data_IF_634699726036
#
_entry.id   IF_634699726036
#
_cell.length_a   1.000
_cell.length_b   1.000
_cell.length_c   1.000
_cell.angle_alpha   90.00
_cell.angle_beta   90.00
_cell.angle_gamma   90.00
#
_symmetry.space_group_name_H-M   'P 1'
#
loop_
_entity.id
_entity.type
_entity.pdbx_description
1 polymer ?
#
# COMPACT_ATOMS: atom_id res chain seq x y z
N UNK A 1 18.06 -18.57 -23.21
CA UNK A 1 16.83 -18.33 -22.49
C UNK A 1 16.38 -18.52 -21.07
N UNK A 2 17.58 -18.94 -20.52
CA UNK A 2 17.50 -18.67 -18.87
C UNK A 2 18.01 -17.13 -18.60
N UNK A 3 18.19 -16.38 -19.24
CA UNK A 3 19.20 -14.67 -19.14
C UNK A 3 17.68 -13.87 -19.27
N UNK A 4 16.21 -14.46 -19.96
CA UNK A 4 15.22 -13.92 -19.94
C UNK A 4 13.98 -13.95 -18.83
N UNK A 5 14.46 -14.65 -18.59
CA UNK A 5 13.78 -15.56 -17.32
C UNK A 5 13.88 -14.69 -15.99
N UNK A 6 14.63 -13.94 -15.92
CA UNK A 6 15.46 -13.40 -14.93
C UNK A 6 15.02 -11.67 -14.57
N UNK A 7 14.75 -11.78 -16.03
CA UNK A 7 14.20 -10.14 -16.47
C UNK A 7 12.57 -9.86 -15.37
N UNK A 8 11.91 -10.65 -15.16
CA UNK A 8 10.58 -11.30 -14.75
C UNK A 8 10.22 -10.97 -13.24
N UNK A 9 11.24 -10.53 -12.56
CA UNK A 9 10.91 -11.15 -11.04
C UNK A 9 10.56 -9.78 -10.38
N UNK A 10 9.92 -9.03 -10.79
CA UNK A 10 9.96 -7.65 -9.93
C UNK A 10 8.57 -6.74 -10.09
N UNK A 11 7.75 -7.15 -10.57
CA UNK A 11 6.48 -5.96 -10.65
C UNK A 11 5.59 -6.17 -9.41
N UNK A 12 5.26 -7.19 -8.46
CA UNK A 12 4.04 -7.60 -8.02
C UNK A 12 4.30 -7.55 -6.39
N UNK A 13 3.58 -6.01 -5.65
CA UNK A 13 3.88 -6.18 -4.09
C UNK A 13 3.10 -5.44 -3.63
N UNK A 14 2.26 -5.93 -2.54
CA UNK A 14 1.43 -5.84 -1.48
C UNK A 14 0.18 -5.38 -1.21
N UNK A 15 -0.31 -6.00 0.04
CA UNK A 15 -1.63 -5.82 0.66
C UNK A 15 -2.74 -6.54 0.84
N UNK A 16 -3.35 -7.36 2.11
CA UNK A 16 -4.86 -7.68 2.26
C UNK A 16 -5.72 -6.91 2.22
N UNK A 17 -6.99 -7.50 1.33
CA UNK A 17 -8.41 -6.65 1.71
C UNK A 17 -9.34 -8.07 1.63
N UNK A 18 -10.08 -8.17 2.24
CA UNK A 18 -11.48 -8.66 2.33
C UNK A 18 -12.66 -8.25 2.11
N UNK A 19 -13.20 -8.85 0.33
CA UNK A 19 -14.07 -8.29 -0.15
C UNK A 19 -15.38 -8.92 -0.18
N UNK A 20 -15.98 -7.99 0.34
CA UNK A 20 -18.00 -8.50 0.49
C UNK A 20 -18.73 -7.57 -0.15
N UNK A 21 -19.72 -7.85 -1.59
CA UNK A 21 -20.98 -7.77 -1.89
C UNK A 21 -21.39 -6.09 -2.12
N UNK A 22 -21.17 -5.85 -3.56
CA UNK A 22 -22.35 -4.70 -3.64
C UNK A 22 -23.96 -4.37 -3.94
N UNK A 23 -24.31 -3.37 -3.76
CA UNK A 23 -25.56 -2.84 -4.51
C UNK A 23 -25.38 -1.79 -4.93
N UNK A 24 -25.56 -0.71 -5.49
CA UNK A 24 -25.57 0.84 -5.51
C UNK A 24 -26.95 1.38 -5.54
N UNK A 25 -26.59 3.15 -4.96
CA UNK A 25 -27.66 3.82 -5.38
C UNK A 25 -27.27 5.19 -5.58
N UNK A 26 -27.86 5.87 -6.55
CA UNK A 26 -27.03 7.08 -6.92
C UNK A 26 -27.44 8.45 -6.19
N UNK A 27 -26.84 9.28 -7.10
CA UNK A 27 -27.54 11.20 -6.87
C UNK A 27 -26.12 12.17 -6.29
N UNK A 28 -25.82 12.79 -6.80
CA UNK A 28 -25.57 14.27 -7.05
C UNK A 28 -25.95 15.07 -6.74
N UNK A 29 -24.96 16.65 -6.70
CA UNK A 29 -25.02 17.58 -6.22
C UNK A 29 -23.81 18.47 -6.25
N UNK A 30 -23.11 19.13 -6.96
CA UNK A 30 -22.50 20.00 -6.97
C UNK A 30 -22.71 21.53 -6.54
N UNK A 31 -21.88 21.89 -6.23
CA UNK A 31 -22.08 23.41 -5.76
C UNK A 31 -21.07 23.97 -5.06
N UNK A 32 -20.52 24.87 -5.71
CA UNK A 32 -18.97 25.72 -5.63
C UNK A 32 -19.32 26.71 -4.38
N UNK A 33 -18.02 26.71 -3.55
CA UNK A 33 -18.22 27.86 -2.69
C UNK A 33 -17.35 28.37 -2.39
N UNK A 34 -17.15 29.76 -2.84
CA UNK A 34 -16.44 30.85 -2.62
C UNK A 34 -15.59 31.12 -1.48
N UNK A 35 -14.39 31.37 -1.69
CA UNK A 35 -13.15 31.47 -0.60
C UNK A 35 -13.25 32.34 0.52
N UNK A 36 -13.67 32.16 1.85
CA UNK A 36 -13.63 33.45 3.28
C UNK A 36 -12.33 32.28 4.17
N UNK A 37 -11.13 33.24 4.59
CA UNK A 37 -10.86 32.74 5.47
C UNK A 37 -10.92 32.23 6.46
N UNK A 38 -11.29 30.67 6.80
CA UNK A 38 -11.97 30.47 7.93
C UNK A 38 -10.23 29.46 8.76
N UNK A 39 -10.54 29.49 10.03
CA UNK A 39 -9.81 28.31 10.60
C UNK A 39 -11.07 27.39 10.30
N UNK A 40 -10.68 26.48 9.59
CA UNK A 40 -11.28 25.33 9.07
C UNK A 40 -11.45 24.37 10.30
N UNK A 41 -12.56 24.22 10.79
CA UNK A 41 -13.37 23.22 12.10
C UNK A 41 -12.88 22.06 11.36
N UNK A 42 -12.04 21.47 12.00
CA UNK A 42 -11.57 20.28 11.33
C UNK A 42 -12.52 19.08 11.83
N UNK A 43 -13.53 18.60 10.46
CA UNK A 43 -14.58 17.82 11.15
C UNK A 43 -14.50 17.01 11.88
N UNK A 44 -13.31 16.28 12.14
CA UNK A 44 -12.95 15.40 13.71
C UNK A 44 -11.96 15.88 14.16
N UNK A 45 -12.02 15.14 15.48
CA UNK A 45 -11.11 15.48 16.42
C UNK A 45 -9.64 14.63 16.12
N UNK A 46 -8.56 14.92 16.57
CA UNK A 46 -7.48 13.75 16.69
C UNK A 46 -7.84 12.55 17.18
N UNK A 47 -8.87 12.31 18.54
CA UNK A 47 -9.24 11.42 19.21
C UNK A 47 -10.42 10.62 17.78
N UNK A 48 -11.08 11.23 17.39
CA UNK A 48 -11.95 10.50 16.20
C UNK A 48 -11.06 9.90 15.01
N UNK A 49 -10.30 10.78 14.47
CA UNK A 49 -9.12 10.56 13.87
C UNK A 49 -8.53 9.00 13.90
N UNK A 50 -7.98 9.29 15.37
CA UNK A 50 -7.43 7.99 15.47
C UNK A 50 -8.27 6.80 15.34
N UNK A 51 -9.56 6.95 16.26
CA UNK A 51 -10.53 5.56 16.33
C UNK A 51 -10.70 5.40 14.96
N UNK A 52 -10.97 6.21 14.11
CA UNK A 52 -10.84 5.70 12.26
C UNK A 52 -10.28 5.12 11.80
N UNK A 53 -9.06 5.74 12.65
CA UNK A 53 -7.58 4.90 11.36
C UNK A 53 -7.83 2.95 12.13
N UNK A 54 -7.74 3.41 13.93
CA UNK A 54 -7.39 2.18 14.15
C UNK A 54 -8.54 0.59 13.53
N UNK A 55 -9.82 1.12 12.92
CA UNK A 55 -11.12 0.92 12.83
C UNK A 55 -11.26 0.14 11.25
N UNK A 56 -10.00 1.15 10.77
CA UNK A 56 -10.05 0.90 9.05
C UNK A 56 -8.48 0.00 9.28
N UNK A 57 -7.65 0.06 10.23
CA UNK A 57 -6.39 -0.98 10.23
C UNK A 57 -6.77 -2.28 10.62
N UNK A 58 -7.57 -2.52 11.64
CA UNK A 58 -8.26 -3.84 11.93
C UNK A 58 -9.28 -4.47 10.63
N UNK A 59 -10.36 -3.48 10.25
CA UNK A 59 -11.17 -3.52 9.52
C UNK A 59 -10.73 -3.14 7.61
N UNK A 60 -9.92 -3.00 7.02
CA UNK A 60 -9.82 -2.47 5.75
C UNK A 60 -10.98 -2.63 4.72
N UNK A 61 -11.46 -1.60 4.00
CA UNK A 61 -12.58 -1.29 3.23
C UNK A 61 -12.30 -0.62 2.12
N UNK A 62 -12.25 -0.89 0.80
CA UNK A 62 -12.06 0.00 -0.07
C UNK A 62 -13.64 0.63 -0.39
N UNK A 63 -15.01 0.86 0.43
CA UNK A 63 -15.35 1.18 0.43
C UNK A 63 -15.58 3.01 0.51
N UNK A 64 -14.64 2.91 1.55
CA UNK A 64 -14.23 3.97 2.86
C UNK A 64 -13.76 5.16 1.61
N UNK A 65 -12.75 4.76 1.15
CA UNK A 65 -11.78 5.16 0.07
C UNK A 65 -12.71 6.22 -0.59
N UNK A 66 -11.89 7.34 -0.93
CA UNK A 66 -12.68 8.33 -1.67
C UNK A 66 -12.09 8.17 -3.43
N UNK A 67 -12.82 9.09 -3.95
CA UNK A 67 -12.86 8.90 -5.57
C UNK A 67 -11.25 8.93 -6.20
N UNK A 68 -11.03 10.53 -5.10
CA UNK A 68 -9.82 10.85 -5.59
C UNK A 68 -8.46 10.26 -4.92
N UNK A 69 -9.14 9.13 -4.64
CA UNK A 69 -7.61 8.21 -3.46
C UNK A 69 -6.34 7.85 -4.30
N UNK A 70 -5.75 8.12 -3.44
CA UNK A 70 -4.07 7.54 -4.05
C UNK A 70 -3.03 6.67 -2.76
N UNK A 71 -2.68 5.69 -3.27
CA UNK A 71 -1.72 5.37 -2.36
C UNK A 71 -0.43 5.04 -2.70
N UNK A 72 1.00 5.30 -2.06
CA UNK A 72 2.38 5.75 -2.10
C UNK A 72 3.12 4.42 -1.02
N UNK A 73 3.59 3.70 -1.60
CA UNK A 73 5.20 3.59 -0.98
C UNK A 73 6.41 3.91 -1.47
N UNK A 74 7.31 3.73 -0.72
CA UNK A 74 8.45 4.28 -1.03
C UNK A 74 8.93 4.03 -2.67
N UNK A 75 8.82 2.50 -3.43
CA UNK A 75 9.31 1.98 -4.53
C UNK A 75 7.24 1.88 -5.49
N UNK A 76 6.39 2.12 -4.87
CA UNK A 76 5.20 1.31 -5.74
C UNK A 76 4.21 3.06 -5.43
N UNK A 77 3.58 3.32 -6.49
CA UNK A 77 2.34 4.82 -6.22
C UNK A 77 3.37 5.50 -6.88
N UNK A 78 2.53 6.54 -7.28
CA UNK A 78 1.12 6.72 -7.00
C UNK A 78 0.32 5.78 -8.03
N UNK A 79 -0.87 5.03 -6.71
CA UNK A 79 -1.55 4.08 -7.25
C UNK A 79 -3.17 4.86 -6.51
N UNK A 80 -3.72 5.14 -7.92
CA UNK A 80 -4.97 5.66 -7.95
C UNK A 80 -6.04 4.12 -7.49
N UNK A 81 -7.39 4.11 -7.04
CA UNK A 81 -8.02 3.54 -6.04
C UNK A 81 -8.54 1.96 -7.47
N UNK A 82 -8.91 2.20 -8.48
CA UNK A 82 -8.94 0.97 -9.86
C UNK A 82 -7.70 0.59 -9.93
N UNK A 83 -6.26 1.36 -9.78
CA UNK A 83 -5.50 0.48 -10.04
C UNK A 83 -4.55 0.02 -9.04
N UNK A 84 -4.91 0.94 -7.82
CA UNK A 84 -4.60 -0.61 -6.37
C UNK A 84 -5.20 -1.47 -6.40
N UNK A 85 -6.69 -1.58 -6.67
CA UNK A 85 -7.27 -2.87 -6.60
C UNK A 85 -6.85 -3.86 -7.74
N UNK A 86 -6.79 -3.62 -8.79
CA UNK A 86 -6.13 -4.33 -10.15
C UNK A 86 -5.13 -5.04 -9.77
N UNK A 87 -4.31 -4.12 -9.23
CA UNK A 87 -2.70 -4.37 -9.04
C UNK A 87 -2.62 -5.77 -8.00
N UNK A 88 -3.07 -5.10 -6.42
CA UNK A 88 -3.19 -6.01 -5.64
C UNK A 88 -4.26 -6.71 -4.73
N UNK A 89 -5.28 -6.93 -5.26
CA UNK A 89 -6.40 -7.64 -5.38
C UNK A 89 -6.25 -9.21 -4.94
N UNK A 90 -5.60 -9.63 -6.58
CA UNK A 90 -5.08 -11.03 -6.58
C UNK A 90 -4.01 -11.42 -5.90
N UNK A 91 -2.50 -10.43 -5.52
CA UNK A 91 -1.56 -10.55 -4.44
C UNK A 91 -2.09 -10.85 -3.12
N UNK A 92 -3.25 -9.65 -2.84
CA UNK A 92 -3.46 -9.81 -1.01
C UNK A 92 -4.22 -11.30 -0.65
N UNK A 93 -5.05 -11.94 -1.98
CA UNK A 93 -5.43 -12.87 -1.01
C UNK A 93 -4.67 -13.96 -1.60
N UNK A 94 -3.88 -13.92 -2.08
CA UNK A 94 -2.93 -15.08 -2.53
C UNK A 94 -1.66 -14.95 -0.60
N UNK A 95 -1.34 -13.78 -0.36
CA UNK A 95 -0.70 -13.50 0.99
C UNK A 95 -1.23 -13.66 1.54
N UNK A 96 -2.91 -13.75 2.16
CA UNK A 96 -3.67 -14.35 3.14
C UNK A 96 -3.74 -15.83 3.28
N UNK A 97 -3.50 -16.48 1.85
CA UNK A 97 -3.34 -17.83 2.30
C UNK A 97 -1.70 -18.40 2.67
N UNK A 98 -1.07 -17.40 2.11
CA UNK A 98 0.82 -17.92 1.96
C UNK A 98 0.97 -17.72 3.74
N UNK A 99 0.18 -16.79 4.24
CA UNK A 99 0.54 -16.19 5.48
C UNK A 99 -0.76 -16.32 6.57
N UNK A 100 -1.37 -17.51 6.71
CA UNK A 100 -2.73 -17.21 7.27
C UNK A 100 -2.76 -16.57 8.87
N UNK A 101 -1.10 -16.42 9.60
CA UNK A 101 -1.50 -16.10 10.98
C UNK A 101 -0.81 -14.17 10.31
N UNK A 102 -0.88 -13.80 9.44
CA UNK A 102 0.02 -12.82 9.40
C UNK A 102 -0.69 -11.59 10.02
N UNK A 103 -0.49 -11.09 11.10
CA UNK A 103 -0.84 -9.86 11.91
C UNK A 103 0.23 -8.46 11.43
N UNK A 104 -0.48 -7.55 11.63
CA UNK A 104 0.18 -6.07 11.25
C UNK A 104 1.23 -5.37 12.32
N UNK A 105 0.08 -6.17 13.79
CA UNK A 105 1.02 -5.67 15.06
C UNK A 105 0.92 -4.14 14.92
N UNK A 106 -0.17 -3.19 14.41
CA UNK A 106 -0.17 -1.65 14.77
C UNK A 106 -0.39 -0.97 15.79
N UNK A 107 0.57 0.31 16.10
CA UNK A 107 0.75 0.75 17.01
C UNK A 107 0.83 2.21 16.73
N UNK A 108 1.22 2.62 17.80
CA UNK A 108 1.67 4.16 18.03
C UNK A 108 0.54 5.34 17.08
N UNK A 109 -0.53 4.89 16.91
CA UNK A 109 -1.58 5.87 16.34
C UNK A 109 -1.61 7.52 16.46
N UNK A 110 -1.09 8.20 15.75
CA UNK A 110 -1.09 10.04 16.49
C UNK A 110 -1.57 10.79 14.94
N UNK A 111 -2.38 11.82 15.41
CA UNK A 111 -2.69 12.97 14.70
C UNK A 111 -2.40 13.89 14.84
N UNK A 112 -1.22 14.48 15.40
CA UNK A 112 -0.59 15.63 14.98
C UNK A 112 0.09 16.02 14.15
N UNK A 113 0.05 15.76 13.11
CA UNK A 113 0.60 16.27 12.18
C UNK A 113 0.44 17.58 12.24
N UNK A 114 0.97 18.92 12.00
CA UNK A 114 1.44 20.59 11.62
C UNK A 114 0.98 20.68 10.69
N UNK A 115 1.29 19.54 9.67
CA UNK A 115 1.32 20.00 8.39
C UNK A 115 0.54 19.77 7.44
N UNK A 116 0.01 18.10 7.69
CA UNK A 116 -0.98 17.33 7.31
C UNK A 116 -2.51 17.50 8.16
N UNK A 117 -3.73 18.22 8.01
CA UNK A 117 -4.56 17.91 8.73
C UNK A 117 -5.10 17.38 8.29
N UNK A 118 -5.86 15.97 9.53
CA UNK A 118 -6.73 14.65 9.33
C UNK A 118 -5.32 13.89 8.80
N UNK A 119 -4.31 13.64 8.62
CA UNK A 119 -3.64 12.89 8.75
C UNK A 119 -3.39 11.61 10.04
N UNK A 120 -3.63 10.74 9.88
CA UNK A 120 -2.67 9.73 11.55
C UNK A 120 -2.12 9.05 11.00
N UNK A 121 -0.94 9.12 11.62
CA UNK A 121 0.37 8.28 11.55
C UNK A 121 0.18 7.01 12.48
N UNK A 122 1.00 6.19 11.82
CA UNK A 122 0.98 4.99 12.67
C UNK A 122 2.67 4.02 12.59
N UNK A 123 2.58 3.21 13.35
CA UNK A 123 3.51 2.34 12.66
C UNK A 123 3.08 1.06 13.15
N UNK A 124 3.58 -0.33 12.54
CA UNK A 124 3.47 -1.64 12.27
C UNK A 124 4.72 -2.40 12.42
N UNK A 125 4.59 -3.84 13.00
CA UNK A 125 5.92 -4.97 13.32
C UNK A 125 4.98 -6.05 12.10
N UNK A 126 5.09 -6.04 11.64
CA UNK A 126 4.12 -7.65 10.97
C UNK A 126 5.09 -9.39 11.04
N UNK A 127 4.03 -9.35 11.70
CA UNK A 127 4.48 -11.28 12.50
C UNK A 127 3.56 -12.14 11.67
N UNK A 128 3.99 -13.22 11.04
CA UNK A 128 3.26 -15.07 10.52
C UNK A 128 4.14 -15.38 9.79
N UNK A 129 3.77 -16.40 9.41
CA UNK A 129 3.84 -17.90 9.68
C UNK A 129 3.95 -18.35 7.43
N UNK A 130 4.98 -18.63 6.55
CA UNK A 130 4.48 -19.01 5.37
C UNK A 130 4.53 -20.52 5.18
N UNK A 131 3.06 -20.66 5.51
CA UNK A 131 2.55 -21.98 5.84
C UNK A 131 1.35 -22.47 4.65
N UNK A 132 1.20 -21.49 3.65
CA UNK A 132 0.02 -21.52 2.87
C UNK A 132 1.21 -21.61 1.24
N UNK A 133 0.77 -22.49 0.27
CA UNK A 133 1.69 -21.98 -1.22
C UNK A 133 1.11 -20.31 -1.68
N UNK A 134 2.09 -20.10 -2.45
CA UNK A 134 2.01 -18.45 -3.34
C UNK A 134 1.84 -19.09 -4.22
N UNK A 135 0.94 -18.88 -5.44
CA UNK A 135 0.83 -18.44 -6.66
C UNK A 135 1.61 -16.91 -6.90
N UNK A 136 2.45 -17.14 -6.87
CA UNK A 136 3.80 -16.23 -7.70
C UNK A 136 3.03 -16.05 -9.49
N UNK A 137 3.18 -14.69 -9.49
CA UNK A 137 2.14 -14.46 -10.93
C UNK A 137 2.96 -14.25 -12.53
N UNK A 138 4.66 -14.60 -12.03
CA UNK A 138 5.83 -14.71 -12.51
C UNK A 138 6.35 -16.10 -12.55
N UNK A 139 6.94 -16.58 -10.90
CA UNK A 139 7.91 -17.74 -10.99
C UNK A 139 7.19 -19.30 -10.27
N UNK A 140 5.45 -19.12 -10.94
CA UNK A 140 4.45 -19.83 -10.85
C UNK A 140 4.75 -20.05 -8.82
N UNK A 141 4.19 -21.63 -8.56
CA UNK A 141 3.91 -22.05 -6.91
C UNK A 141 4.79 -21.87 -6.75
N UNK A 142 4.90 -21.38 -5.41
CA UNK A 142 6.05 -21.46 -4.27
C UNK A 142 5.57 -21.91 -3.14
N UNK A 143 6.05 -23.04 -2.39
CA UNK A 143 5.80 -23.69 -1.58
C UNK A 143 6.13 -23.63 -0.67
N UNK A 144 5.16 -23.62 0.87
CA UNK A 144 5.69 -23.01 2.22
C UNK A 144 6.32 -23.75 2.63
N UNK A 145 7.68 -23.08 3.33
CA UNK A 145 8.80 -23.57 4.18
C UNK A 145 8.92 -23.57 5.85
N UNK A 146 7.60 -22.83 6.19
CA UNK A 146 7.38 -22.61 7.65
C UNK A 146 8.47 -21.40 8.05
N UNK A 147 8.70 -20.81 7.60
CA UNK A 147 9.89 -19.59 7.64
C UNK A 147 9.21 -18.10 8.28
N UNK A 148 9.52 -17.98 9.21
CA UNK A 148 8.65 -16.68 9.97
C UNK A 148 8.74 -15.51 9.41
N UNK A 149 7.76 -15.05 9.17
CA UNK A 149 8.13 -13.73 9.11
C UNK A 149 8.24 -12.26 10.01
N UNK A 150 9.37 -11.73 10.68
CA UNK A 150 9.38 -10.61 11.74
C UNK A 150 10.13 -9.56 11.28
N UNK A 151 8.72 -8.41 10.60
CA UNK A 151 9.56 -7.31 10.16
C UNK A 151 9.81 -6.47 10.78
N UNK A 152 10.63 -5.65 10.35
CA UNK A 152 11.09 -4.14 10.78
C UNK A 152 10.16 -3.11 11.23
N UNK A 153 10.63 -2.13 12.13
CA UNK A 153 9.37 -1.36 12.41
C UNK A 153 9.13 -0.76 11.09
N UNK A 154 8.06 -0.42 10.88
CA UNK A 154 7.64 0.42 9.19
C UNK A 154 5.90 1.49 9.71
N UNK A 155 6.73 3.09 9.02
CA UNK A 155 5.28 3.66 9.89
C UNK A 155 4.83 3.68 8.83
N UNK A 156 3.09 3.74 8.80
CA UNK A 156 2.32 3.84 7.65
C UNK A 156 1.73 5.11 8.21
N UNK A 157 0.41 5.61 7.18
CA UNK A 157 -0.07 7.20 7.63
C UNK A 157 -1.53 6.65 6.75
N UNK A 158 -2.55 6.87 7.41
CA UNK A 158 -4.01 7.49 6.30
C UNK A 158 -4.43 8.95 6.61
N UNK A 159 -5.12 9.84 6.02
CA UNK A 159 -5.09 11.17 5.24
C UNK A 159 -6.91 10.64 5.36
N UNK A 160 -7.70 11.27 5.86
CA UNK A 160 -9.27 11.98 5.65
C UNK A 160 -9.34 12.84 5.42
N UNK A 161 -10.35 12.80 4.59
CA UNK A 161 -11.63 13.82 4.06
C UNK A 161 -12.45 14.46 5.00
N UNK A 162 -12.71 15.19 4.85
CA UNK A 162 -13.79 16.00 6.18
C UNK A 162 -15.21 15.00 6.07
N UNK A 163 -15.38 14.46 4.76
CA UNK A 163 -16.75 13.97 5.09
C UNK A 163 -16.07 12.12 5.52
N UNK A 164 -14.80 11.85 6.10
CA UNK A 164 -14.89 10.34 6.36
C UNK A 164 -14.12 9.57 5.50
N UNK A 165 -13.87 9.71 4.59
CA UNK A 165 -13.12 8.99 3.51
C UNK A 165 -11.85 8.80 3.56
N UNK A 166 -11.09 7.67 2.64
CA UNK A 166 -10.01 7.57 3.44
C UNK A 166 -9.13 8.58 1.86
N UNK A 167 -8.53 9.24 1.65
CA UNK A 167 -7.75 10.34 0.90
C UNK A 167 -6.89 9.67 0.11
N UNK A 168 -5.74 9.31 1.43
CA UNK A 168 -4.51 9.23 0.63
C UNK A 168 -3.95 7.92 1.78
N UNK A 169 -2.91 6.84 1.51
CA UNK A 169 -2.54 6.02 2.58
C UNK A 169 -0.72 5.67 1.68
N UNK A 170 -0.28 5.77 3.06
CA UNK A 170 1.00 5.37 2.85
C UNK A 170 1.60 3.82 3.72
N UNK A 171 2.80 3.03 3.06
CA UNK A 171 2.83 2.14 3.29
C UNK A 171 4.06 1.86 3.17
N UNK A 172 5.27 0.80 3.89
CA UNK A 172 6.38 0.01 3.87
C UNK A 172 7.44 1.18 3.87
N UNK A 173 7.18 2.37 4.95
CA UNK A 173 8.41 2.81 5.30
C UNK A 173 9.08 2.36 6.50
N UNK A 174 9.93 1.86 6.44
CA UNK A 174 10.92 1.18 6.91
C UNK A 174 11.77 2.20 8.35
N UNK A 175 11.73 2.41 9.13
CA UNK A 175 11.78 3.19 10.02
C UNK A 175 13.34 2.61 10.76
N UNK A 176 13.52 1.34 11.19
CA UNK A 176 14.56 0.80 11.80
C UNK A 176 14.94 -0.59 10.96
N UNK A 177 15.95 -1.11 10.13
CA UNK A 177 16.13 -2.27 9.37
C UNK A 177 17.28 -3.12 9.95
N UNK A 178 17.36 -2.71 11.88
CA UNK A 178 18.50 -3.29 12.00
C UNK A 178 18.05 -4.27 13.21
N UNK A 179 16.78 -3.99 13.47
CA UNK A 179 16.00 -5.14 14.32
C UNK A 179 16.09 -6.57 14.88
N UNK A 180 17.07 -7.19 13.72
CA UNK A 180 17.04 -8.62 14.39
C UNK A 180 16.00 -9.23 12.79
N UNK A 181 15.21 -8.67 12.01
CA UNK A 181 13.75 -8.81 11.36
C UNK A 181 14.55 -10.15 10.44
N UNK A 182 13.41 -10.96 9.97
CA UNK A 182 13.87 -12.11 8.63
C UNK A 182 13.43 -11.45 7.07
N UNK A 183 13.48 -10.13 7.00
CA UNK A 183 12.73 -9.61 5.96
C UNK A 183 14.46 -8.94 5.07
N UNK A 184 15.27 -8.71 6.06
CA UNK A 184 16.67 -8.00 5.32
C UNK A 184 16.26 -6.70 5.37
N UNK A 185 15.85 -6.32 6.41
CA UNK A 185 15.24 -4.83 6.34
C UNK A 185 14.21 -4.19 5.03
N UNK A 186 13.47 -5.27 4.67
CA UNK A 186 12.26 -5.07 3.72
C UNK A 186 11.41 -4.90 4.60
N UNK A 187 10.26 -3.62 4.32
CA UNK A 187 9.00 -3.36 4.41
C UNK A 187 8.05 -4.28 3.39
N UNK A 188 6.29 -4.01 4.13
CA UNK A 188 5.70 -4.73 3.51
C UNK A 188 5.59 -5.59 2.69
N UNK A 189 5.44 -6.24 1.69
CA UNK A 189 4.98 -7.40 0.58
C UNK A 189 6.67 -7.47 -0.11
N UNK A 190 7.98 -6.56 0.25
CA UNK A 190 8.55 -6.92 -0.04
C UNK A 190 9.37 -7.76 1.07
N UNK A 191 9.10 -7.78 2.26
CA UNK A 191 9.99 -8.56 3.23
C UNK A 191 8.68 -9.81 2.97
N UNK A 192 7.71 -10.00 2.82
CA UNK A 192 6.91 -11.46 2.95
C UNK A 192 7.65 -11.89 1.60
N UNK A 193 8.08 -10.99 0.37
CA UNK A 193 8.74 -12.07 -0.77
C UNK A 193 10.06 -12.25 -0.33
N UNK A 194 11.07 -11.83 0.16
CA UNK A 194 11.77 -12.09 1.15
C UNK A 194 11.98 -13.69 1.77
N UNK A 195 10.97 -13.67 2.77
CA UNK A 195 11.00 -14.87 3.57
C UNK A 195 10.36 -16.00 2.50
N UNK A 196 9.67 -15.80 1.72
CA UNK A 196 9.50 -16.50 0.18
C UNK A 196 10.66 -16.86 -0.49
N UNK A 197 11.83 -16.39 -0.44
CA UNK A 197 12.88 -17.08 -1.10
C UNK A 197 13.12 -16.43 -2.18
N UNK A 198 12.46 -14.77 -2.93
CA UNK A 198 12.14 -14.00 -3.62
C UNK A 198 12.99 -12.88 -3.29
N UNK A 199 14.20 -12.37 -4.18
CA UNK A 199 14.72 -11.03 -3.63
C UNK A 199 14.45 -9.97 -4.62
N UNK A 200 13.55 -9.39 -4.48
CA UNK A 200 13.40 -8.04 -5.17
C UNK A 200 13.80 -7.03 -4.79
N UNK A 201 14.36 -6.32 -5.12
CA UNK A 201 14.86 -4.63 -5.46
C UNK A 201 13.86 -3.90 -5.26
N UNK A 202 13.73 -3.27 -3.88
CA UNK A 202 12.65 -2.64 -3.49
C UNK A 202 13.38 -0.80 -3.31
N UNK A 203 14.82 -0.82 -3.48
CA UNK A 203 15.43 0.54 -3.63
C UNK A 203 14.85 1.64 -4.17
N UNK A 204 14.25 2.34 -3.20
CA UNK A 204 14.01 4.20 -4.36
C UNK A 204 15.25 4.47 -5.41
N UNK A 205 14.91 5.13 -6.52
CA UNK A 205 16.31 5.72 -7.35
C UNK A 205 17.21 4.35 -7.72
N UNK A 206 16.20 3.05 -7.76
CA UNK A 206 17.20 1.72 -8.29
C UNK A 206 17.07 1.82 -10.01
N UNK A 207 18.23 1.68 -10.90
CA UNK A 207 17.72 2.10 -12.25
C UNK A 207 17.23 0.82 -12.81
N UNK A 208 17.76 -0.16 -12.08
CA UNK A 208 17.27 -1.63 -12.90
C UNK A 208 15.31 -1.47 -13.03
N UNK A 209 15.23 -1.42 -11.20
CA UNK A 209 13.80 -1.32 -10.77
C UNK A 209 13.20 -0.18 -12.08
N UNK A 210 13.18 0.99 -11.92
CA UNK A 210 12.65 1.74 -12.29
C UNK A 210 12.30 1.42 -14.24
N UNK A 211 13.45 1.17 -14.68
CA UNK A 211 13.26 0.41 -16.07
C UNK A 211 12.35 -0.52 -15.98
N UNK A 212 12.36 -1.94 -14.90
CA UNK A 212 11.52 -2.71 -15.00
C UNK A 212 10.07 -2.22 -14.72
N UNK A 213 10.11 -1.36 -13.95
CA UNK A 213 8.66 -0.47 -13.83
C UNK A 213 7.68 0.17 -14.66
N UNK A 214 8.84 0.81 -15.54
CA UNK A 214 8.45 1.79 -16.77
C UNK A 214 8.23 0.90 -18.04
N UNK A 215 8.93 -1.05 -17.90
CA UNK A 215 8.39 -1.97 -19.38
C UNK A 215 7.17 -2.57 -18.79
N UNK A 216 6.80 -2.51 -17.49
CA UNK A 216 6.13 -3.27 -17.49
C UNK A 216 4.58 -2.32 -17.79
N UNK A 217 4.70 -0.99 -18.20
CA UNK A 217 3.24 -0.40 -18.06
C UNK A 217 3.10 -0.86 -20.13
N UNK A 218 3.92 -1.27 -20.73
CA UNK A 218 3.59 -1.52 -21.64
C UNK A 218 3.41 -3.10 -21.94
N UNK A 219 3.23 -4.08 -20.97
CA UNK A 219 3.10 -5.40 -20.96
C UNK A 219 1.54 -5.89 -20.43
N UNK A 220 0.74 -6.74 -21.12
CA UNK A 220 -0.58 -6.62 -20.28
C UNK A 220 -0.36 -8.06 -19.54
N UNK A 221 -1.56 -7.55 -18.82
CA UNK A 221 -1.44 -8.56 -17.16
C UNK A 221 -0.54 -8.64 -16.36
N UNK A 222 0.52 -7.65 -16.39
CA UNK A 222 1.29 -7.15 -15.11
C UNK A 222 1.12 -6.43 -14.44
N UNK A 223 0.85 -6.40 -13.30
CA UNK A 223 0.64 -5.40 -12.32
C UNK A 223 0.98 -4.11 -12.00
N UNK A 224 0.15 -3.03 -12.24
CA UNK A 224 0.99 -2.19 -12.43
C UNK A 224 2.23 -1.27 -11.23
N UNK A 225 3.14 -0.85 -10.89
CA UNK A 225 3.60 -0.26 -10.02
C UNK A 225 3.05 1.34 -9.93
N UNK A 226 2.21 2.06 -11.16
CA UNK A 226 2.36 3.47 -10.48
C UNK A 226 1.14 3.90 -11.60
N UNK A 227 0.00 4.77 -11.26
CA UNK A 227 -0.66 5.18 -12.09
C UNK A 227 -0.57 5.84 -13.25
N UNK A 228 -1.26 5.74 -14.41
CA UNK A 228 -1.06 6.86 -15.44
C UNK A 228 -1.48 8.29 -15.31
N UNK A 229 -0.48 9.47 -15.73
CA UNK A 229 -0.51 10.82 -15.04
C UNK A 229 -1.86 11.57 -15.03
N UNK A 230 -2.72 11.35 -15.87
CA UNK A 230 -3.80 11.50 -16.72
C UNK A 230 -4.81 11.04 -15.90
N UNK A 231 -4.51 9.98 -14.33
CA UNK A 231 -5.51 9.14 -13.65
C UNK A 231 -5.63 9.94 -12.41
N UNK A 232 -3.79 10.31 -11.80
CA UNK A 232 -3.48 11.20 -10.99
C UNK A 232 -4.33 12.03 -10.27
N UNK A 233 -5.50 11.88 -9.26
CA UNK A 233 -5.75 13.21 -8.99
C UNK A 233 -5.20 14.22 -8.99
N UNK A 234 -5.49 16.01 -9.33
CA UNK A 234 -4.98 17.10 -8.93
C UNK A 234 -4.35 17.31 -7.92
N UNK A 235 -4.92 17.00 -6.65
CA UNK A 235 -4.38 16.99 -5.39
C UNK A 235 -2.85 16.53 -5.06
N UNK A 236 -2.77 15.59 -6.09
CA UNK A 236 -1.70 14.98 -5.37
C UNK A 236 -0.38 15.82 -6.30
N UNK A 237 0.72 16.37 -5.79
CA UNK A 237 1.69 17.42 -6.21
C UNK A 237 2.93 16.45 -6.37
N UNK A 238 3.34 15.28 -5.93
CA UNK A 238 4.33 14.75 -6.06
C UNK A 238 4.89 14.18 -7.30
N UNK A 239 5.47 14.43 -8.09
CA UNK A 239 5.83 13.91 -9.90
C UNK A 239 6.72 12.69 -9.91
N UNK A 240 6.93 12.27 -8.85
CA UNK A 240 7.36 10.86 -8.84
C UNK A 240 6.72 9.94 -8.90
N UNK A 241 7.25 8.75 -9.48
CA UNK A 241 6.24 7.61 -10.09
C UNK A 241 7.53 6.44 -9.59
N UNK A 242 7.00 5.11 -8.96
CA UNK A 242 7.36 4.04 -8.57
C UNK A 242 8.66 4.02 -7.59
N UNK A 243 9.68 3.83 -7.88
CA UNK A 243 11.45 3.92 -7.70
C UNK A 243 11.59 5.17 -7.89
N UNK A 244 11.28 6.12 -8.69
CA UNK A 244 11.85 7.31 -8.59
C UNK A 244 12.28 7.68 -7.01
N UNK A 245 13.61 9.03 -7.09
CA UNK A 245 14.08 9.01 -6.08
C UNK A 245 13.68 10.48 -6.08
#
# INVERSE_FOLDING_TARGET
>A
MKFMMRLFILASAVLLISVNGFVPSKLSGSEARSAKSSIALQAFTKEELVQMTKNYVENPNTEVWDDDFVFRGPVIGPLVKKDLIATLGPVASNLKEAFPDLEANAFGFNADDPIEPNRVWYFVRPRGTFEGAFDHPVVGKIEPTGAKLIGPPEARSVTWTDEGKVKHQTVGYVTDRFTGDTTDGKGAVFGQYHVMGQNIDGVPGSPRLRFLQWLAEFLPGVPKSYSKKEDIPEWWTDPRLGADS
#
